data_IF_560658961572
#
_entry.id   IF_560658961572
#
_cell.length_a   1.000
_cell.length_b   1.000
_cell.length_c   1.000
_cell.angle_alpha   90.00
_cell.angle_beta   90.00
_cell.angle_gamma   90.00
#
_symmetry.space_group_name_H-M   'P 1'
#
loop_
_entity.id
_entity.type
_entity.pdbx_description
1 polymer ?
#
# COMPACT_ATOMS: atom_id res chain seq x y z
N UNK A 1 -21.27 -14.11 -39.29
CA UNK A 1 -22.43 -14.94 -37.77
C UNK A 1 -21.66 -15.01 -36.94
N UNK A 2 -19.90 -14.76 -36.79
CA UNK A 2 -19.58 -14.68 -34.95
C UNK A 2 -19.32 -13.76 -34.14
N UNK A 3 -19.70 -12.69 -35.00
CA UNK A 3 -19.18 -11.44 -34.55
C UNK A 3 -20.62 -11.34 -33.68
N UNK A 4 -21.72 -11.40 -34.19
CA UNK A 4 -22.70 -11.53 -33.85
C UNK A 4 -23.39 -12.24 -32.26
N UNK A 5 -22.36 -13.83 -32.71
CA UNK A 5 -22.56 -14.54 -31.22
C UNK A 5 -22.01 -13.96 -30.46
N UNK A 6 -20.77 -13.34 -30.97
CA UNK A 6 -19.80 -12.92 -29.63
C UNK A 6 -19.83 -11.77 -29.12
N UNK A 7 -21.52 -10.92 -29.61
CA UNK A 7 -22.21 -9.62 -28.73
C UNK A 7 -23.36 -10.15 -27.45
N UNK A 8 -23.84 -11.57 -28.44
CA UNK A 8 -25.14 -11.80 -27.91
C UNK A 8 -24.18 -12.24 -26.49
N UNK A 9 -23.61 -13.11 -26.78
CA UNK A 9 -22.82 -14.11 -25.80
C UNK A 9 -21.93 -13.17 -24.53
N UNK A 10 -21.69 -12.01 -25.03
CA UNK A 10 -21.21 -10.72 -23.89
C UNK A 10 -22.62 -10.42 -23.16
N UNK A 11 -23.47 -10.26 -23.50
CA UNK A 11 -24.32 -9.81 -23.05
C UNK A 11 -25.07 -11.05 -22.03
N UNK A 12 -25.22 -12.06 -22.48
CA UNK A 12 -25.78 -13.61 -21.92
C UNK A 12 -24.78 -13.90 -20.80
N UNK A 13 -23.38 -13.54 -20.78
CA UNK A 13 -22.91 -14.04 -20.19
C UNK A 13 -22.67 -13.33 -18.85
N UNK A 14 -23.49 -12.00 -18.82
CA UNK A 14 -23.73 -11.29 -17.42
C UNK A 14 -24.70 -11.93 -16.73
N UNK A 15 -24.30 -11.95 -15.50
CA UNK A 15 -25.61 -12.68 -15.14
C UNK A 15 -27.06 -12.15 -14.24
N UNK A 16 -26.44 -10.77 -14.39
CA UNK A 16 -27.55 -9.67 -13.79
C UNK A 16 -28.62 -9.54 -15.38
N UNK A 17 -28.23 -9.69 -16.47
CA UNK A 17 -29.16 -9.48 -17.72
C UNK A 17 -30.09 -10.63 -18.01
N UNK A 18 -31.40 -10.23 -17.83
CA UNK A 18 -32.61 -10.92 -18.42
C UNK A 18 -32.78 -11.62 -19.78
N UNK A 19 -32.69 -13.00 -19.85
CA UNK A 19 -32.26 -13.61 -21.38
C UNK A 19 -33.67 -13.51 -21.64
N UNK A 20 -34.27 -12.97 -23.36
CA UNK A 20 -35.61 -13.22 -23.61
C UNK A 20 -35.63 -13.66 -24.73
N UNK A 21 -35.66 -14.91 -24.70
CA UNK A 21 -35.82 -15.76 -25.81
C UNK A 21 -36.80 -15.50 -26.95
N UNK A 22 -36.70 -14.43 -28.06
CA UNK A 22 -38.24 -14.73 -29.26
C UNK A 22 -37.92 -15.87 -30.16
N UNK A 23 -39.23 -16.45 -29.82
CA UNK A 23 -39.45 -17.62 -31.04
C UNK A 23 -40.30 -17.08 -31.96
N UNK A 24 -39.96 -16.86 -32.81
CA UNK A 24 -40.83 -15.90 -34.03
C UNK A 24 -41.40 -16.75 -34.96
N UNK A 25 -42.65 -17.25 -35.36
CA UNK A 25 -43.41 -18.28 -35.96
C UNK A 25 -42.90 -19.47 -36.23
N UNK A 26 -43.86 -20.06 -35.52
CA UNK A 26 -43.41 -21.56 -35.70
C UNK A 26 -44.24 -21.91 -37.07
N UNK A 27 -43.49 -21.42 -38.14
CA UNK A 27 -43.57 -22.14 -40.05
C UNK A 27 -43.34 -23.01 -39.91
N UNK A 28 -44.12 -23.80 -40.34
CA UNK A 28 -43.65 -25.76 -40.81
C UNK A 28 -42.35 -25.44 -41.84
N UNK A 29 -41.41 -24.92 -41.62
CA UNK A 29 -40.02 -25.20 -42.48
C UNK A 29 -38.97 -26.21 -41.20
N UNK A 30 -39.66 -26.39 -39.87
CA UNK A 30 -39.28 -27.46 -39.13
C UNK A 30 -39.34 -28.69 -39.14
N UNK A 31 -38.72 -29.42 -39.92
CA UNK A 31 -39.47 -30.74 -40.51
C UNK A 31 -40.37 -31.55 -38.90
N UNK A 32 -41.06 -32.40 -38.78
CA UNK A 32 -42.01 -32.80 -37.72
C UNK A 32 -40.66 -33.83 -36.98
N UNK A 33 -39.65 -33.63 -36.90
CA UNK A 33 -38.36 -34.39 -36.51
C UNK A 33 -37.74 -33.48 -36.07
N UNK A 34 -37.56 -32.07 -36.10
CA UNK A 34 -36.72 -31.33 -34.87
C UNK A 34 -37.73 -30.40 -34.09
N UNK A 35 -36.95 -30.54 -32.86
CA UNK A 35 -37.74 -30.30 -32.03
C UNK A 35 -37.78 -29.09 -31.63
N UNK A 36 -38.64 -27.81 -31.30
CA UNK A 36 -38.61 -26.54 -30.77
C UNK A 36 -37.22 -26.14 -30.11
N UNK A 37 -37.31 -27.52 -29.21
CA UNK A 37 -36.32 -27.29 -28.22
C UNK A 37 -34.39 -26.76 -28.88
N UNK A 38 -34.34 -27.18 -29.91
CA UNK A 38 -33.13 -26.87 -30.55
C UNK A 38 -32.86 -25.62 -31.43
N UNK A 39 -33.84 -24.73 -31.72
CA UNK A 39 -33.19 -22.90 -31.96
C UNK A 39 -32.14 -22.51 -31.00
N UNK A 40 -31.23 -22.24 -32.00
CA UNK A 40 -30.23 -21.89 -31.69
C UNK A 40 -29.99 -21.10 -30.25
N UNK A 41 -30.99 -20.09 -30.15
CA UNK A 41 -31.25 -19.00 -29.20
C UNK A 41 -31.76 -20.06 -28.09
N UNK A 42 -32.40 -20.69 -27.90
CA UNK A 42 -32.82 -21.75 -26.46
C UNK A 42 -31.43 -22.34 -25.92
N UNK A 43 -30.51 -23.14 -27.23
CA UNK A 43 -29.03 -23.32 -26.47
C UNK A 43 -28.43 -22.84 -25.83
N UNK A 44 -28.02 -21.33 -26.43
CA UNK A 44 -27.24 -20.36 -25.89
C UNK A 44 -28.29 -19.40 -24.70
N UNK A 45 -29.23 -19.71 -24.39
CA UNK A 45 -29.97 -19.53 -23.29
C UNK A 45 -29.52 -20.31 -22.30
N UNK A 46 -29.30 -21.84 -22.86
CA UNK A 46 -29.40 -22.96 -21.53
C UNK A 46 -27.97 -22.56 -21.35
N UNK A 47 -27.38 -22.71 -21.91
CA UNK A 47 -25.34 -22.49 -22.11
C UNK A 47 -24.74 -21.37 -21.05
N UNK A 48 -25.90 -20.26 -21.05
CA UNK A 48 -25.63 -18.92 -20.42
C UNK A 48 -26.21 -19.04 -18.86
N UNK A 49 -27.93 -19.86 -18.63
CA UNK A 49 -28.91 -20.47 -18.10
C UNK A 49 -29.11 -21.49 -17.22
N UNK A 50 -28.01 -22.37 -16.97
CA UNK A 50 -28.35 -23.70 -17.16
C UNK A 50 -29.68 -24.06 -15.80
N UNK A 51 -29.48 -22.98 -15.15
CA UNK A 51 -30.66 -23.28 -14.08
C UNK A 51 -31.75 -22.38 -14.17
N UNK A 52 -32.16 -21.79 -15.70
CA UNK A 52 -33.20 -21.05 -16.02
C UNK A 52 -33.63 -19.97 -14.40
N UNK A 53 -32.96 -19.56 -14.51
CA UNK A 53 -33.66 -18.65 -12.87
C UNK A 53 -34.04 -17.33 -13.95
N UNK A 54 -33.23 -16.79 -14.63
CA UNK A 54 -33.46 -15.61 -15.64
C UNK A 54 -33.71 -15.70 -17.08
N UNK A 55 -34.47 -16.45 -17.58
CA UNK A 55 -34.69 -16.90 -18.92
C UNK A 55 -35.85 -16.62 -18.56
N UNK A 56 -37.14 -15.65 -19.99
CA UNK A 56 -38.09 -15.61 -20.15
C UNK A 56 -38.11 -16.12 -21.79
N UNK A 57 -39.16 -17.21 -21.90
CA UNK A 57 -39.97 -17.40 -23.24
C UNK A 57 -40.74 -16.28 -24.03
N UNK A 58 -40.57 -16.16 -25.24
CA UNK A 58 -41.35 -15.15 -25.71
C UNK A 58 -42.12 -15.63 -26.94
N UNK A 59 -43.30 -16.60 -27.17
CA UNK A 59 -43.73 -17.12 -28.89
C UNK A 59 -44.70 -15.66 -29.61
N UNK A 60 -44.03 -15.50 -30.53
CA UNK A 60 -44.35 -14.63 -31.46
C UNK A 60 -44.91 -15.41 -32.71
N UNK A 61 -46.12 -14.37 -32.97
CA UNK A 61 -46.89 -14.84 -34.35
C UNK A 61 -47.43 -15.87 -33.96
N UNK A 62 -48.38 -16.11 -33.38
CA UNK A 62 -49.21 -17.43 -33.11
C UNK A 62 -50.13 -17.32 -34.31
N UNK A 63 -50.42 -16.34 -34.76
CA UNK A 63 -51.52 -16.52 -36.12
C UNK A 63 -51.04 -17.40 -37.21
N UNK A 64 -49.71 -17.93 -36.95
CA UNK A 64 -49.29 -18.69 -38.37
C UNK A 64 -48.78 -20.40 -37.55
N UNK A 65 -49.38 -20.59 -36.32
CA UNK A 65 -48.84 -22.27 -35.93
C UNK A 65 -50.04 -23.21 -36.74
N UNK A 66 -49.39 -23.97 -37.89
CA UNK A 66 -50.10 -25.15 -38.29
C UNK A 66 -50.95 -25.97 -36.98
N UNK A 67 -51.95 -26.49 -37.86
CA UNK A 67 -52.56 -27.84 -37.19
C UNK A 67 -51.99 -29.01 -36.25
N UNK A 68 -50.79 -29.28 -37.13
CA UNK A 68 -49.83 -30.05 -36.37
C UNK A 68 -48.87 -30.10 -35.85
N UNK A 69 -48.37 -28.78 -34.91
CA UNK A 69 -47.52 -28.24 -34.19
C UNK A 69 -48.30 -27.73 -32.82
N UNK A 70 -49.60 -27.36 -33.02
CA UNK A 70 -50.51 -27.01 -31.83
C UNK A 70 -49.94 -27.73 -30.58
N UNK A 71 -49.95 -28.63 -30.43
CA UNK A 71 -49.63 -29.53 -29.36
C UNK A 71 -48.26 -29.34 -28.62
N UNK A 72 -47.12 -29.53 -29.44
CA UNK A 72 -45.65 -28.93 -29.11
C UNK A 72 -45.90 -27.76 -28.71
N UNK A 73 -46.44 -26.75 -29.09
CA UNK A 73 -46.59 -25.49 -28.87
C UNK A 73 -47.32 -25.20 -27.27
N UNK A 74 -48.59 -25.72 -27.07
CA UNK A 74 -48.54 -26.18 -26.13
C UNK A 74 -48.23 -26.85 -24.93
N UNK A 75 -47.13 -27.59 -25.29
CA UNK A 75 -46.58 -28.47 -24.29
C UNK A 75 -45.36 -27.18 -23.60
N UNK A 76 -44.77 -26.33 -24.70
CA UNK A 76 -43.96 -25.47 -24.06
C UNK A 76 -44.16 -24.21 -23.62
N UNK A 77 -45.61 -24.28 -23.70
CA UNK A 77 -46.53 -23.06 -22.81
C UNK A 77 -46.88 -23.38 -21.57
N UNK A 78 -47.09 -24.60 -21.38
CA UNK A 78 -47.72 -25.22 -19.94
C UNK A 78 -46.23 -25.55 -19.74
N UNK A 79 -45.02 -25.31 -19.79
CA UNK A 79 -44.27 -25.16 -19.37
C UNK A 79 -43.22 -26.68 -18.15
N UNK A 80 -44.38 -27.68 -18.67
CA UNK A 80 -44.39 -28.87 -18.10
C UNK A 80 -43.01 -30.16 -17.72
N UNK A 81 -42.92 -29.90 -18.95
CA UNK A 81 -41.57 -31.02 -19.02
C UNK A 81 -40.60 -30.89 -20.10
N UNK A 82 -39.94 -31.37 -20.28
CA UNK A 82 -38.84 -31.20 -21.29
C UNK A 82 -37.64 -30.70 -21.50
N UNK A 83 -36.74 -30.47 -22.34
CA UNK A 83 -35.72 -29.16 -22.42
C UNK A 83 -36.57 -27.70 -23.05
N UNK A 84 -35.77 -26.90 -22.84
CA UNK A 84 -36.06 -25.43 -22.63
C UNK A 84 -37.64 -25.21 -21.84
N UNK A 85 -37.43 -25.68 -20.71
CA UNK A 85 -38.14 -25.19 -19.39
C UNK A 85 -37.34 -23.80 -18.98
N UNK A 86 -38.19 -22.98 -18.55
CA UNK A 86 -37.87 -21.46 -18.08
C UNK A 86 -38.43 -21.15 -17.08
N UNK A 87 -37.66 -20.86 -15.68
CA UNK A 87 -38.46 -20.54 -14.59
C UNK A 87 -39.61 -19.65 -14.59
N UNK A 88 -39.30 -18.62 -15.52
CA UNK A 88 -40.47 -17.77 -15.79
C UNK A 88 -41.24 -18.11 -16.80
N UNK A 89 -41.45 -19.25 -17.18
CA UNK A 89 -42.46 -19.76 -18.31
C UNK A 89 -41.97 -19.29 -19.97
N UNK A 90 -43.06 -19.18 -20.35
CA UNK A 90 -43.63 -18.72 -21.66
C UNK A 90 -44.58 -17.56 -21.43
N UNK A 91 -44.31 -16.82 -22.44
CA UNK A 91 -45.66 -15.71 -22.92
C UNK A 91 -45.97 -15.68 -24.28
N UNK A 92 -46.77 -15.31 -24.66
CA UNK A 92 -47.39 -15.42 -25.95
C UNK A 92 -47.71 -14.08 -26.30
N UNK A 93 -47.23 -13.63 -27.59
CA UNK A 93 -47.65 -12.27 -28.11
C UNK A 93 -48.05 -12.13 -29.50
N UNK A 94 -49.18 -11.13 -29.92
CA UNK A 94 -49.42 -11.00 -31.29
C UNK A 94 -48.97 -9.83 -31.78
N UNK A 95 -47.54 -9.85 -32.04
CA UNK A 95 -47.06 -8.70 -32.73
C UNK A 95 -48.13 -8.22 -34.61
N UNK A 96 -47.99 -6.86 -35.10
CA UNK A 96 -48.28 -6.59 -36.04
C UNK A 96 -48.04 -8.10 -37.31
N UNK A 97 -48.51 -7.12 -38.22
CA UNK A 97 -48.43 -8.40 -39.81
C UNK A 97 -47.65 -7.49 -40.40
N UNK A 98 -47.72 -8.19 -41.64
CA UNK A 98 -46.89 -7.28 -42.55
C UNK A 98 -48.00 -6.98 -43.53
N UNK A 99 -49.51 -7.21 -43.34
CA UNK A 99 -50.67 -6.22 -43.83
C UNK A 99 -51.03 -5.37 -43.03
N UNK A 100 -50.38 -5.74 -41.74
CA UNK A 100 -50.88 -4.66 -40.29
C UNK A 100 -49.66 -3.46 -40.03
N UNK A 101 -48.57 -3.19 -41.21
CA UNK A 101 -48.00 -2.00 -40.76
C UNK A 101 -48.54 -0.62 -40.59
N UNK A 102 -49.57 -0.25 -40.88
CA UNK A 102 -50.83 1.17 -41.54
C UNK A 102 -51.34 1.28 -39.69
N UNK A 103 -51.17 -0.03 -39.10
CA UNK A 103 -51.81 0.11 -37.97
C UNK A 103 -51.72 0.93 -36.59
N UNK A 104 -52.34 1.65 -36.02
CA UNK A 104 -51.64 1.88 -34.66
C UNK A 104 -51.23 1.23 -33.31
N UNK A 105 -51.02 1.55 -32.07
CA UNK A 105 -50.48 0.63 -31.17
C UNK A 105 -51.58 0.22 -30.28
N UNK A 106 -52.98 1.19 -30.55
CA UNK A 106 -53.78 0.85 -29.50
C UNK A 106 -54.56 0.06 -30.68
N UNK A 107 -54.84 -0.12 -31.65
CA UNK A 107 -55.09 -0.82 -33.03
C UNK A 107 -55.10 -2.12 -32.71
N UNK A 108 -53.42 -2.23 -32.64
CA UNK A 108 -52.79 -3.60 -32.61
C UNK A 108 -53.28 -4.18 -31.04
N UNK A 109 -52.97 -3.48 -29.98
CA UNK A 109 -53.77 -3.92 -28.56
C UNK A 109 -54.89 -4.48 -28.86
N UNK A 110 -55.67 -4.12 -29.60
CA UNK A 110 -57.39 -4.27 -29.72
C UNK A 110 -57.53 -5.75 -30.65
N UNK A 111 -56.57 -5.64 -31.54
CA UNK A 111 -56.58 -6.54 -32.62
C UNK A 111 -56.15 -8.05 -31.25
N UNK A 112 -55.35 -7.68 -31.10
CA UNK A 112 -54.07 -8.78 -30.19
C UNK A 112 -54.98 -9.47 -28.94
N UNK A 113 -55.95 -8.70 -28.13
CA UNK A 113 -56.86 -8.85 -27.16
C UNK A 113 -58.11 -10.02 -27.45
N UNK A 114 -59.07 -9.47 -29.16
CA UNK A 114 -59.41 -9.69 -29.95
C UNK A 114 -59.24 -11.21 -30.46
N UNK A 115 -58.13 -11.44 -30.61
CA UNK A 115 -56.98 -12.65 -30.78
C UNK A 115 -57.03 -13.64 -29.98
N UNK A 116 -56.74 -13.22 -28.69
CA UNK A 116 -56.65 -14.20 -27.41
C UNK A 116 -58.25 -14.30 -26.57
N UNK A 117 -59.26 -13.65 -26.61
CA UNK A 117 -60.28 -13.91 -26.75
C UNK A 117 -61.01 -15.11 -27.59
N UNK A 118 -60.95 -15.40 -28.40
CA UNK A 118 -61.44 -15.94 -29.34
C UNK A 118 -60.90 -17.31 -29.36
N UNK A 119 -59.43 -17.54 -28.62
CA UNK A 119 -58.86 -18.56 -28.93
C UNK A 119 -58.02 -18.96 -27.59
N UNK A 120 -58.05 -20.74 -27.60
CA UNK A 120 -57.31 -20.93 -25.77
C UNK A 120 -56.16 -20.70 -25.55
N UNK A 121 -55.55 -19.81 -26.36
CA UNK A 121 -53.96 -19.47 -25.80
C UNK A 121 -53.99 -18.64 -25.00
N UNK A 122 -55.01 -17.29 -24.97
CA UNK A 122 -55.26 -16.38 -24.29
C UNK A 122 -55.23 -16.81 -22.68
N UNK A 123 -55.38 -17.46 -21.93
CA UNK A 123 -54.99 -17.92 -20.95
C UNK A 123 -53.79 -17.58 -20.68
N UNK A 124 -52.47 -17.88 -21.68
CA UNK A 124 -51.00 -17.99 -21.52
C UNK A 124 -50.59 -16.78 -21.46
N UNK A 125 -51.49 -15.23 -21.99
CA UNK A 125 -50.86 -13.65 -22.28
C UNK A 125 -50.90 -13.34 -21.00
N UNK A 126 -49.95 -13.28 -20.20
CA UNK A 126 -49.64 -12.84 -19.06
C UNK A 126 -48.33 -12.15 -19.20
N UNK A 127 -48.28 -10.81 -19.43
CA UNK A 127 -47.38 -9.83 -19.35
C UNK A 127 -47.33 -9.40 -17.68
N UNK A 128 -45.89 -10.00 -17.32
CA UNK A 128 -45.83 -10.13 -15.87
C UNK A 128 -45.15 -8.71 -16.20
N UNK A 129 -45.59 -7.62 -15.80
CA UNK A 129 -45.28 -6.20 -15.72
C UNK A 129 -44.51 -5.79 -14.18
N UNK A 130 -44.66 -7.09 -13.30
CA UNK A 130 -43.72 -7.14 -12.28
C UNK A 130 -42.79 -8.16 -11.97
N UNK A 131 -42.20 -7.94 -13.46
CA UNK A 131 -41.03 -9.42 -13.76
C UNK A 131 -39.80 -8.27 -13.58
N UNK A 132 -39.97 -7.41 -14.25
CA UNK A 132 -38.81 -6.58 -14.37
C UNK A 132 -38.27 -5.19 -13.15
N UNK A 133 -39.71 -5.33 -12.94
CA UNK A 133 -39.63 -4.44 -11.17
C UNK A 133 -38.93 -4.80 -10.38
N UNK A 134 -39.04 -6.81 -10.09
CA UNK A 134 -38.35 -7.63 -9.19
C UNK A 134 -36.70 -8.36 -9.64
N UNK A 135 -36.39 -7.95 -10.89
CA UNK A 135 -35.40 -8.45 -10.98
C UNK A 135 -34.63 -7.17 -11.27
N UNK A 136 -35.04 -5.84 -11.04
CA UNK A 136 -34.32 -4.45 -10.92
C UNK A 136 -34.25 -4.52 -9.26
N UNK A 137 -34.77 -5.19 -8.54
CA UNK A 137 -34.74 -4.52 -7.09
C UNK A 137 -33.73 -5.63 -6.84
N UNK A 138 -33.85 -7.31 -7.26
CA UNK A 138 -32.74 -7.65 -6.50
C UNK A 138 -31.11 -7.55 -7.03
N UNK A 139 -31.19 -6.94 -8.59
CA UNK A 139 -29.61 -6.58 -9.12
C UNK A 139 -29.39 -5.47 -8.74
N UNK A 140 -30.33 -4.30 -8.23
CA UNK A 140 -30.17 -3.11 -7.91
C UNK A 140 -28.74 -3.18 -6.58
N UNK A 141 -29.84 -3.94 -5.17
CA UNK A 141 -28.63 -4.58 -4.25
C UNK A 141 -27.17 -4.80 -4.58
N UNK A 142 -26.99 -5.73 -5.16
CA UNK A 142 -25.98 -6.21 -6.23
C UNK A 142 -25.00 -5.34 -6.29
N UNK A 143 -25.11 -4.57 -7.55
CA UNK A 143 -24.71 -3.12 -8.41
C UNK A 143 -24.62 -1.92 -7.25
N UNK A 144 -24.82 -1.77 -6.48
CA UNK A 144 -24.34 -1.18 -5.30
C UNK A 144 -23.56 -1.51 -4.23
N UNK A 145 -23.26 -3.22 -3.87
CA UNK A 145 -21.93 -3.65 -3.36
C UNK A 145 -21.41 -3.54 -4.53
N UNK A 146 -21.23 -3.85 -5.81
CA UNK A 146 -20.10 -3.62 -6.60
C UNK A 146 -19.28 -2.08 -6.72
N UNK A 147 -20.10 -1.24 -6.97
CA UNK A 147 -19.63 0.01 -6.84
C UNK A 147 -19.00 0.11 -5.93
N UNK A 148 -19.52 -0.04 -4.65
CA UNK A 148 -18.72 0.61 -3.27
C UNK A 148 -17.03 -0.43 -3.44
N UNK A 149 -17.25 -1.46 -4.10
CA UNK A 149 -15.95 -2.58 -4.14
C UNK A 149 -14.94 -2.20 -5.15
N UNK A 150 -15.28 -1.13 -6.48
CA UNK A 150 -14.81 -0.64 -7.29
C UNK A 150 -13.99 1.00 -6.70
N UNK A 151 -14.74 1.59 -6.29
CA UNK A 151 -14.65 2.78 -5.73
C UNK A 151 -13.12 2.57 -4.40
N UNK A 152 -12.91 1.33 -3.98
CA UNK A 152 -12.56 1.44 -2.47
C UNK A 152 -10.97 0.69 -3.41
N UNK A 153 -11.10 -0.21 -4.38
CA UNK A 153 -10.33 -0.31 -5.27
C UNK A 153 -9.16 0.50 -5.92
N UNK A 154 -9.99 1.55 -6.67
CA UNK A 154 -9.64 2.61 -7.22
C UNK A 154 -9.20 3.62 -6.60
N UNK A 155 -9.57 3.74 -5.06
CA UNK A 155 -8.85 4.41 -3.75
C UNK A 155 -7.93 4.10 -3.69
N UNK A 156 -7.32 2.51 -3.52
CA UNK A 156 -6.21 2.16 -3.01
C UNK A 156 -5.31 2.37 -4.62
N UNK A 157 -5.80 2.16 -5.27
CA UNK A 157 -4.85 2.28 -6.67
C UNK A 157 -3.83 3.91 -6.77
N UNK A 158 -4.92 4.82 -6.36
CA UNK A 158 -5.03 5.92 -6.41
C UNK A 158 -4.23 6.73 -5.14
N UNK A 159 -4.12 5.97 -3.92
CA UNK A 159 -2.84 6.01 -2.86
C UNK A 159 -1.52 5.30 -3.55
N UNK A 160 -1.30 4.65 -4.13
CA UNK A 160 -0.01 4.12 -4.37
C UNK A 160 0.76 4.71 -5.01
N UNK A 161 -0.32 5.37 -6.34
CA UNK A 161 -0.02 6.40 -6.93
C UNK A 161 0.66 7.75 -6.64
N UNK A 162 -0.06 8.11 -5.64
CA UNK A 162 0.43 9.41 -4.76
C UNK A 162 -0.59 10.83 -5.53
N UNK A 163 -0.35 11.43 -4.28
CA UNK A 163 -0.17 12.85 -5.01
C UNK A 163 0.38 13.54 -5.93
N UNK A 164 -0.50 14.36 -6.69
CA UNK A 164 -0.15 15.00 -8.22
C UNK A 164 1.01 15.84 -8.33
N UNK A 165 2.13 15.77 -9.02
CA UNK A 165 3.77 16.32 -8.86
C UNK A 165 4.16 17.20 -10.16
N UNK A 166 2.96 17.87 -10.81
CA UNK A 166 3.16 18.16 -12.19
C UNK A 166 4.06 19.74 -11.96
N UNK A 167 3.87 20.11 -10.85
CA UNK A 167 4.59 21.90 -10.71
C UNK A 167 5.24 21.88 -10.04
N UNK A 168 6.49 22.33 -10.31
CA UNK A 168 7.70 22.32 -9.34
C UNK A 168 7.39 22.52 -8.03
N UNK A 169 6.39 23.50 -7.78
CA UNK A 169 5.40 23.38 -6.19
C UNK A 169 5.64 22.33 -5.66
N UNK A 170 4.64 21.67 -6.31
CA UNK A 170 4.46 20.26 -5.67
C UNK A 170 5.28 19.40 -5.25
N UNK A 171 6.18 19.05 -6.33
CA UNK A 171 7.28 18.16 -6.34
C UNK A 171 8.14 18.81 -5.30
N UNK A 172 8.62 19.55 -5.25
CA UNK A 172 9.00 20.21 -4.06
C UNK A 172 8.55 20.49 -2.78
N UNK A 173 7.58 20.48 -2.42
CA UNK A 173 6.70 20.14 -1.43
C UNK A 173 6.63 18.45 -1.35
N UNK A 174 7.20 17.73 -1.90
CA UNK A 174 6.52 16.39 -1.96
C UNK A 174 7.96 15.70 -1.24
N UNK A 175 8.48 16.60 -1.91
CA UNK A 175 10.42 16.03 -1.66
C UNK A 175 10.82 16.25 -0.26
N UNK A 176 10.44 17.65 0.30
CA UNK A 176 10.26 18.18 1.74
C UNK A 176 9.55 17.25 2.49
N UNK A 177 8.26 16.63 2.52
CA UNK A 177 7.60 15.62 3.06
C UNK A 177 8.32 14.87 3.27
N UNK A 178 9.11 14.07 2.10
CA UNK A 178 9.90 13.02 2.18
C UNK A 178 11.25 13.52 2.80
N UNK A 179 11.69 14.45 2.80
CA UNK A 179 12.90 14.79 3.58
C UNK A 179 12.44 14.99 5.68
N UNK A 180 11.21 15.43 5.97
CA UNK A 180 10.66 15.56 6.84
C UNK A 180 10.52 14.39 7.65
N UNK A 181 9.79 13.01 6.68
CA UNK A 181 10.08 11.34 7.07
C UNK A 181 11.19 11.13 7.60
N UNK A 182 12.03 11.46 6.44
CA UNK A 182 13.41 10.61 6.48
C UNK A 182 14.31 11.11 7.87
N UNK A 183 14.36 12.47 8.45
CA UNK A 183 14.43 13.32 9.79
C UNK A 183 13.74 12.44 10.43
N UNK A 184 12.57 12.59 10.18
CA UNK A 184 12.08 12.34 11.36
C UNK A 184 11.96 10.98 12.40
N UNK A 185 12.10 9.99 10.88
CA UNK A 185 12.55 8.83 11.64
C UNK A 185 13.88 8.23 12.00
N UNK A 186 14.63 8.91 11.44
CA UNK A 186 16.47 9.49 11.75
C UNK A 186 16.48 9.63 13.34
N UNK A 187 15.77 10.71 14.19
CA UNK A 187 15.37 11.32 15.32
C UNK A 187 14.83 10.18 16.08
N UNK A 188 13.99 8.87 15.76
CA UNK A 188 12.82 9.07 16.60
C UNK A 188 13.75 6.86 16.80
N UNK A 189 14.24 6.86 15.94
CA UNK A 189 15.54 5.74 15.72
C UNK A 189 16.45 5.93 16.63
N UNK A 190 17.10 7.67 17.27
CA UNK A 190 18.31 7.78 18.44
C UNK A 190 17.58 7.37 19.72
N UNK A 191 16.28 7.10 20.03
CA UNK A 191 15.95 6.42 21.49
C UNK A 191 16.53 4.90 21.71
N UNK A 192 16.66 4.32 22.78
CA UNK A 192 17.34 3.07 22.61
C UNK A 192 16.55 1.79 22.03
N UNK A 193 16.66 1.70 21.43
CA UNK A 193 16.14 0.32 19.98
C UNK A 193 14.93 -0.19 20.72
N UNK A 194 13.90 -0.04 19.99
CA UNK A 194 12.42 -1.09 19.69
C UNK A 194 11.93 -1.04 18.37
N UNK A 195 12.79 -2.21 17.53
CA UNK A 195 12.10 -2.78 16.89
C UNK A 195 11.30 -2.28 15.08
N UNK A 196 12.10 -2.56 14.48
CA UNK A 196 11.50 -3.25 12.97
C UNK A 196 10.69 -2.10 12.63
N UNK A 197 10.57 -1.50 11.80
CA UNK A 197 9.95 -0.44 10.35
C UNK A 197 10.17 -1.44 9.22
N UNK A 198 9.22 -1.83 8.57
CA UNK A 198 8.84 -1.94 7.08
C UNK A 198 9.22 -0.84 6.39
N UNK A 199 10.44 -1.12 5.07
CA UNK A 199 10.09 -0.17 4.10
C UNK A 199 9.36 -0.64 3.49
N UNK A 200 8.25 0.42 3.45
CA UNK A 200 7.30 0.06 2.08
C UNK A 200 7.69 0.55 0.62
N UNK A 201 7.26 -0.94 -0.20
CA UNK A 201 7.51 -0.88 -1.38
C UNK A 201 6.50 -0.36 -1.86
N UNK A 202 6.68 0.45 -2.79
CA UNK A 202 5.55 1.23 -3.72
C UNK A 202 6.09 1.95 -4.71
N UNK A 203 6.23 1.41 -5.54
CA UNK A 203 6.25 1.90 -7.13
C UNK A 203 7.09 1.28 -8.37
N UNK A 204 6.69 0.76 -8.93
CA UNK A 204 7.12 0.29 -10.47
C UNK A 204 5.81 -0.32 -11.34
N UNK A 205 4.96 -0.02 -11.56
CA UNK A 205 4.09 -0.71 -12.43
C UNK A 205 4.18 -0.06 -14.20
N UNK A 206 4.06 1.09 -13.85
CA UNK A 206 4.42 1.72 -15.28
C UNK A 206 5.58 1.51 -16.03
N UNK A 207 6.29 1.69 -15.87
CA UNK A 207 8.01 1.55 -16.41
C UNK A 207 7.98 0.37 -16.89
N UNK A 208 7.57 -0.67 -16.45
CA UNK A 208 8.00 -1.84 -16.67
C UNK A 208 7.31 -2.84 -18.11
N UNK A 209 6.08 -1.94 -18.13
CA UNK A 209 5.07 -2.89 -19.44
C UNK A 209 5.50 -2.30 -20.64
N UNK A 210 6.92 -1.02 -20.59
CA UNK A 210 6.69 -0.42 -21.87
C UNK A 210 8.07 -1.22 -22.37
N UNK A 211 8.75 -1.59 -21.71
CA UNK A 211 10.19 -1.97 -22.04
C UNK A 211 9.71 -3.60 -22.46
N UNK A 212 8.72 -4.13 -21.49
CA UNK A 212 8.62 -5.51 -21.47
C UNK A 212 7.74 -5.89 -23.00
N UNK A 213 7.29 -4.39 -23.67
CA UNK A 213 6.48 -4.62 -25.03
C UNK A 213 7.29 -4.39 -26.16
N UNK A 214 8.52 -3.41 -25.93
CA UNK A 214 9.76 -3.45 -26.93
C UNK A 214 10.60 -4.26 -26.78
N UNK A 215 10.52 -5.52 -25.81
CA UNK A 215 11.56 -6.67 -25.81
C UNK A 215 11.03 -7.72 -26.32
N UNK A 216 9.56 -7.88 -26.74
CA UNK A 216 8.99 -8.67 -27.17
C UNK A 216 9.76 -8.87 -28.80
N UNK A 217 10.62 -9.92 -28.84
CA UNK A 217 11.17 -10.00 -30.19
C UNK A 217 11.80 -11.55 -29.83
N UNK A 218 12.12 -11.92 -28.62
CA UNK A 218 13.08 -13.49 -28.64
C UNK A 218 12.55 -14.24 -27.53
N UNK A 219 11.56 -14.25 -27.05
CA UNK A 219 11.45 -15.15 -25.52
C UNK A 219 10.03 -15.28 -25.35
N UNK A 220 9.88 -16.51 -25.56
CA UNK A 220 8.78 -17.71 -25.30
C UNK A 220 8.48 -17.88 -24.18
N UNK A 221 7.74 -17.12 -23.09
CA UNK A 221 7.11 -17.71 -21.99
C UNK A 221 7.86 -17.06 -20.51
N UNK A 222 9.02 -16.59 -20.65
CA UNK A 222 10.22 -16.24 -19.63
C UNK A 222 10.51 -14.94 -20.10
N UNK A 223 9.96 -14.06 -19.00
CA UNK A 223 10.84 -12.12 -18.82
C UNK A 223 12.33 -12.23 -19.10
N UNK A 224 12.77 -11.71 -20.20
CA UNK A 224 14.38 -11.91 -20.40
C UNK A 224 15.00 -11.20 -18.96
N UNK A 225 15.85 -11.87 -18.16
CA UNK A 225 16.61 -11.16 -17.20
C UNK A 225 17.62 -10.61 -17.47
N UNK A 226 17.61 -9.46 -18.57
CA UNK A 226 18.89 -8.96 -18.86
C UNK A 226 17.96 -7.05 -18.70
N UNK A 227 16.28 -7.54 -18.53
CA UNK A 227 15.32 -5.68 -19.10
C UNK A 227 15.63 -5.22 -17.35
N UNK A 228 15.55 -6.31 -16.74
CA UNK A 228 15.36 -5.88 -14.91
C UNK A 228 16.65 -4.78 -14.65
N UNK A 229 17.83 -4.94 -15.15
CA UNK A 229 19.09 -4.73 -14.99
C UNK A 229 19.45 -3.33 -15.69
N UNK A 230 18.70 -3.33 -16.80
CA UNK A 230 18.57 -2.38 -17.61
C UNK A 230 17.76 -1.09 -17.71
N UNK A 231 16.60 -1.42 -16.96
CA UNK A 231 15.22 -0.46 -16.61
C UNK A 231 15.79 0.13 -15.27
N UNK A 232 16.60 -0.64 -14.22
CA UNK A 232 17.38 -0.13 -12.75
C UNK A 232 18.14 0.65 -13.40
N UNK A 233 19.17 0.37 -14.00
CA UNK A 233 20.10 1.23 -14.59
C UNK A 233 20.22 2.61 -15.29
N UNK A 234 19.09 2.78 -15.90
CA UNK A 234 18.76 4.04 -16.36
C UNK A 234 18.25 4.93 -15.67
N UNK A 235 17.18 4.63 -14.22
CA UNK A 235 16.77 5.34 -13.50
C UNK A 235 17.87 5.50 -11.89
N UNK A 236 18.67 4.88 -12.01
CA UNK A 236 19.99 4.41 -11.59
C UNK A 236 21.22 5.47 -11.90
N UNK A 237 20.62 6.14 -12.50
CA UNK A 237 22.26 6.58 -13.54
C UNK A 237 22.90 8.02 -12.65
N UNK A 238 21.52 8.50 -12.53
CA UNK A 238 21.80 9.92 -11.80
C UNK A 238 21.74 9.96 -9.98
N UNK A 239 21.27 8.50 -9.94
CA UNK A 239 22.00 8.12 -8.30
C UNK A 239 23.27 7.70 -8.40
N UNK A 240 23.79 7.31 -9.26
CA UNK A 240 25.83 7.48 -9.30
C UNK A 240 26.10 8.56 -8.83
N UNK A 241 25.77 9.72 -9.50
CA UNK A 241 26.70 10.98 -8.70
C UNK A 241 25.70 11.47 -7.82
N UNK A 242 24.71 11.48 -7.29
CA UNK A 242 23.82 12.11 -5.76
C UNK A 242 24.39 11.19 -4.79
N UNK A 243 24.76 9.53 -4.75
CA UNK A 243 25.27 8.70 -4.00
C UNK A 243 27.09 8.94 -3.79
N UNK A 244 27.45 9.07 -5.18
CA UNK A 244 28.78 9.20 -4.44
C UNK A 244 29.55 10.78 -4.43
N UNK A 245 28.61 11.79 -4.44
CA UNK A 245 28.76 13.00 -3.72
C UNK A 245 28.62 12.85 -2.29
N UNK A 246 27.21 12.51 -1.90
CA UNK A 246 26.62 11.63 -0.18
C UNK A 246 27.71 11.11 0.54
N UNK A 247 27.87 9.94 -0.62
CA UNK A 247 28.85 8.57 0.19
C UNK A 247 30.36 9.68 0.58
N UNK A 248 30.96 10.54 -0.29
CA UNK A 248 32.25 11.52 -0.40
C UNK A 248 31.69 12.20 0.74
N UNK A 249 30.84 12.92 1.17
CA UNK A 249 30.72 13.71 1.99
C UNK A 249 30.58 13.06 3.18
N UNK A 250 30.05 11.74 3.59
CA UNK A 250 30.27 10.74 4.24
C UNK A 250 31.83 10.59 5.01
N UNK A 251 32.38 10.36 4.09
CA UNK A 251 33.74 9.85 3.85
C UNK A 251 34.53 10.81 4.79
N UNK A 252 34.40 11.47 3.79
CA UNK A 252 35.30 13.11 4.49
C UNK A 252 34.78 13.40 6.12
N UNK A 253 33.29 13.30 6.17
CA UNK A 253 32.99 13.51 7.71
C UNK A 253 33.23 12.42 8.59
N UNK A 254 33.46 10.89 7.83
CA UNK A 254 33.91 10.10 8.80
C UNK A 254 35.73 10.26 9.19
N UNK A 255 36.51 10.76 7.98
CA UNK A 255 37.50 11.33 7.73
C UNK A 255 37.89 12.01 8.95
N UNK A 256 36.91 13.30 8.99
CA UNK A 256 37.22 14.18 10.06
C UNK A 256 36.86 13.71 11.38
N UNK A 257 35.95 13.06 11.56
CA UNK A 257 35.90 12.47 12.95
C UNK A 257 36.95 11.79 13.29
N UNK A 258 36.95 10.76 12.57
CA UNK A 258 38.45 9.39 13.14
C UNK A 258 39.53 10.63 13.32
N UNK A 259 40.23 11.95 12.46
CA UNK A 259 40.89 12.32 13.00
C UNK A 259 40.67 13.25 13.92
N UNK A 260 39.71 13.96 14.35
CA UNK A 260 39.29 14.58 15.35
C UNK A 260 39.62 13.26 16.70
N UNK A 261 39.05 12.40 16.78
CA UNK A 261 38.88 11.28 17.71
C UNK A 261 40.44 10.95 17.96
N UNK A 262 41.50 10.54 16.96
CA UNK A 262 42.83 10.43 17.21
C UNK A 262 43.24 11.56 17.93
N UNK A 263 43.00 13.32 17.56
CA UNK A 263 43.77 14.31 18.32
C UNK A 263 42.93 14.54 19.53
N UNK A 264 41.87 14.07 20.02
CA UNK A 264 41.18 14.04 21.38
C UNK A 264 42.38 12.97 22.17
N UNK A 265 42.59 11.58 21.71
CA UNK A 265 43.36 10.93 22.58
C UNK A 265 44.78 11.21 23.12
N UNK A 266 45.63 11.82 21.28
CA UNK A 266 46.52 12.31 21.43
C UNK A 266 46.77 13.78 22.52
N UNK A 267 45.90 14.58 22.65
CA UNK A 267 45.75 15.40 24.10
C UNK A 267 45.85 14.54 25.32
N UNK A 268 45.18 13.53 25.46
CA UNK A 268 45.08 12.44 26.56
C UNK A 268 46.33 11.99 27.35
N UNK A 269 46.81 11.39 26.13
CA UNK A 269 47.86 10.34 26.19
C UNK A 269 49.01 11.75 26.33
N UNK A 270 49.44 12.45 25.49
CA UNK A 270 50.74 12.94 25.48
C UNK A 270 50.65 14.96 26.19
N UNK A 271 49.20 15.14 26.53
CA UNK A 271 49.05 16.27 27.34
C UNK A 271 49.81 16.16 28.21
N UNK A 272 49.83 17.76 28.82
CA UNK A 272 50.00 17.54 30.54
C UNK A 272 49.12 17.36 31.48
N UNK A 273 49.36 17.07 32.00
CA UNK A 273 48.30 16.07 33.14
C UNK A 273 47.33 17.54 33.84
N UNK A 274 46.73 18.22 33.57
CA UNK A 274 46.08 19.18 34.29
C UNK A 274 44.54 18.96 34.22
N UNK A 275 44.06 19.43 35.84
CA UNK A 275 42.45 19.45 35.82
C UNK A 275 42.29 20.83 36.43
N UNK A 276 41.20 21.23 36.59
CA UNK A 276 40.22 22.49 37.15
C UNK A 276 39.29 22.15 37.51
N UNK A 277 38.86 20.79 37.21
CA UNK A 277 38.03 20.49 37.46
C UNK A 277 37.84 20.08 39.78
N UNK A 278 36.85 20.84 40.32
CA UNK A 278 37.15 20.62 41.79
C UNK A 278 36.94 19.67 42.42
N UNK A 279 36.24 18.30 41.94
CA UNK A 279 36.29 16.59 41.97
C UNK A 279 37.49 15.85 42.26
N UNK A 280 38.69 16.65 41.45
CA UNK A 280 39.89 16.23 41.57
C UNK A 280 40.17 16.24 42.88
N UNK A 281 40.55 17.34 43.61
CA UNK A 281 40.74 17.63 44.56
C UNK A 281 40.07 16.62 45.85
N UNK A 282 39.01 16.63 45.52
CA UNK A 282 37.75 15.75 46.41
C UNK A 282 38.01 14.24 46.55
N UNK A 283 38.29 14.21 45.43
CA UNK A 283 38.57 12.59 44.88
C UNK A 283 39.61 12.28 45.72
N UNK A 284 41.06 12.96 45.18
CA UNK A 284 42.22 13.06 46.15
C UNK A 284 41.91 12.74 47.73
N UNK A 285 41.28 13.82 48.32
CA UNK A 285 41.29 13.42 49.71
C UNK A 285 40.71 12.49 50.17
N UNK A 286 39.70 12.07 50.07
CA UNK A 286 38.61 10.99 49.97
C UNK A 286 39.45 9.62 50.01
N UNK A 287 40.54 9.71 48.99
CA UNK A 287 41.61 8.36 48.61
C UNK A 287 42.37 8.36 49.86
N UNK A 288 42.95 9.63 50.36
CA UNK A 288 43.73 9.65 51.36
C UNK A 288 43.57 9.12 52.48
N UNK A 289 42.08 9.96 53.05
CA UNK A 289 41.29 9.52 54.02
C UNK A 289 41.02 7.95 54.24
N UNK A 290 40.37 7.84 53.29
CA UNK A 290 40.14 5.98 53.25
C UNK A 290 41.42 5.29 53.70
N UNK A 291 42.47 4.96 52.80
CA UNK A 291 43.68 5.05 52.83
C UNK A 291 44.31 5.22 54.60
N UNK A 292 44.28 6.35 55.02
CA UNK A 292 44.83 6.63 56.46
C UNK A 292 43.90 5.62 57.18
N UNK A 293 42.23 5.94 57.18
CA UNK A 293 41.30 5.04 58.12
C UNK A 293 41.79 3.60 58.29
N UNK A 294 41.95 3.01 57.23
CA UNK A 294 42.28 1.64 56.99
C UNK A 294 43.96 1.14 57.75
N UNK A 295 45.27 1.73 57.40
CA UNK A 295 46.15 1.97 58.19
C UNK A 295 45.86 2.37 59.72
N UNK A 296 45.36 3.33 60.11
CA UNK A 296 44.70 3.30 61.32
C UNK A 296 44.20 2.03 62.04
N UNK A 297 43.08 1.91 61.32
CA UNK A 297 42.19 0.35 61.91
C UNK A 297 43.45 -0.55 62.26
N UNK A 298 44.57 -0.93 61.58
CA UNK A 298 45.14 -2.01 61.70
C UNK A 298 45.98 -1.85 62.91
N UNK A 299 46.42 -0.37 63.24
CA UNK A 299 47.18 -0.44 64.63
C UNK A 299 46.41 -0.06 65.72
N UNK A 300 45.04 -0.61 65.59
CA UNK A 300 44.12 -0.37 66.66
C UNK A 300 44.30 -1.78 67.47
N UNK A 301 44.49 -1.27 69.17
CA UNK A 301 45.13 -2.35 69.88
C UNK A 301 44.58 -2.48 71.25
N UNK A 302 43.30 -1.14 71.34
CA UNK A 302 42.62 -1.53 72.43
C UNK A 302 41.48 -1.02 72.00
N UNK A 303 40.31 -1.07 72.58
CA UNK A 303 38.91 -0.37 72.79
C UNK A 303 38.97 0.33 73.54
N UNK A 304 37.91 1.09 73.51
CA UNK A 304 37.51 1.93 74.58
C UNK A 304 37.10 1.50 75.87
N UNK A 305 36.63 1.39 77.16
CA UNK A 305 35.91 0.46 77.81
C UNK A 305 34.46 1.51 77.77
N UNK A 306 34.36 1.91 77.46
CA UNK A 306 32.69 2.74 77.26
C UNK A 306 31.80 1.89 76.60
N UNK A 307 30.42 2.18 76.76
CA UNK A 307 29.65 1.17 75.79
C UNK A 307 29.67 1.06 73.63
N UNK A 308 30.75 2.31 73.70
CA UNK A 308 30.47 2.45 72.05
C UNK A 308 32.29 1.70 71.82
N UNK A 309 33.31 1.04 72.03
CA UNK A 309 34.39 0.12 71.76
C UNK A 309 34.77 0.88 70.85
N UNK A 310 35.26 2.26 71.05
CA UNK A 310 36.14 2.81 70.05
C UNK A 310 37.57 2.29 70.13
N UNK A 311 38.54 2.39 68.79
CA UNK A 311 39.61 1.71 68.91
C UNK A 311 40.51 3.04 69.42
N UNK A 312 41.01 2.89 69.71
CA UNK A 312 42.08 3.66 71.07
C UNK A 312 43.76 3.35 69.91
N UNK A 313 44.52 4.49 69.77
CA UNK A 313 45.25 4.91 69.03
C UNK A 313 46.58 5.14 69.93
N UNK A 314 48.08 5.13 69.76
CA UNK A 314 49.39 5.86 70.42
C UNK A 314 49.61 7.06 69.70
N UNK A 315 49.71 8.37 69.88
CA UNK A 315 50.10 9.03 69.44
C UNK A 315 51.69 8.98 68.54
N UNK A 316 52.54 8.01 69.06
CA UNK A 316 53.51 7.13 68.25
C UNK A 316 53.28 6.68 67.38
N UNK A 317 52.28 6.10 67.23
CA UNK A 317 51.89 4.95 66.31
C UNK A 317 51.06 6.09 65.03
N UNK A 318 50.43 7.16 65.35
CA UNK A 318 50.58 7.98 64.38
C UNK A 318 51.38 8.84 63.56
N UNK A 319 51.89 9.18 64.61
CA UNK A 319 53.04 9.74 64.04
C UNK A 319 54.08 8.87 63.04
N UNK A 320 54.22 7.71 63.21
CA UNK A 320 54.77 7.01 62.71
C UNK A 320 54.25 6.57 60.85
N UNK A 321 53.11 6.59 61.12
CA UNK A 321 52.20 6.99 59.79
C UNK A 321 52.41 7.91 58.83
N UNK A 322 52.51 8.71 59.48
CA UNK A 322 52.46 10.36 58.73
C UNK A 322 53.50 10.94 58.26
N UNK A 323 54.90 10.09 59.04
CA UNK A 323 56.14 10.35 58.62
C UNK A 323 56.66 9.78 57.14
N UNK A 324 57.19 10.18 57.00
CA UNK A 324 57.34 10.11 55.32
C UNK A 324 58.37 8.46 55.19
N UNK A 325 57.73 7.14 54.04
CA UNK A 325 58.57 6.30 53.41
C UNK A 325 58.07 6.08 52.00
N UNK A 326 58.97 6.09 51.36
CA UNK A 326 58.76 6.42 49.63
C UNK A 326 57.48 5.48 49.51
N UNK A 327 57.35 4.36 50.32
CA UNK A 327 55.79 3.46 49.84
C UNK A 327 54.45 4.48 50.10
N UNK A 328 54.48 5.37 50.89
CA UNK A 328 54.00 6.74 51.52
C UNK A 328 53.46 7.39 49.58
N UNK A 329 54.36 7.77 49.42
CA UNK A 329 54.86 9.03 47.83
C UNK A 329 54.11 8.36 46.74
N UNK A 330 54.60 6.89 46.82
CA UNK A 330 54.30 5.98 45.62
C UNK A 330 52.61 5.27 45.91
N UNK A 331 51.61 5.43 47.27
CA UNK A 331 50.45 5.25 47.18
C UNK A 331 49.78 6.76 46.87
N UNK A 332 50.52 7.59 47.34
CA UNK A 332 49.70 8.93 47.06
C UNK A 332 49.91 9.65 45.56
N UNK A 333 50.83 9.01 44.47
CA UNK A 333 50.87 9.21 43.48
C UNK A 333 49.95 8.38 42.19
N UNK A 334 49.67 6.96 42.81
CA UNK A 334 48.76 6.01 42.17
C UNK A 334 47.15 6.92 42.80
N UNK A 335 47.06 7.24 44.15
CA UNK A 335 45.83 7.51 44.27
C UNK A 335 45.36 9.19 43.48
N UNK A 336 46.27 10.19 43.43
CA UNK A 336 46.57 11.04 42.45
C UNK A 336 46.17 10.91 40.93
N UNK A 337 46.99 9.56 40.38
CA UNK A 337 46.49 9.24 38.95
C UNK A 337 45.45 8.67 38.37
N UNK A 338 45.04 7.70 39.87
CA UNK A 338 43.80 6.84 39.83
C UNK A 338 42.47 8.45 39.48
N UNK A 339 42.36 9.48 40.58
CA UNK A 339 41.82 9.90 40.74
C UNK A 339 41.61 11.31 39.76
N UNK A 340 43.00 11.69 38.71
CA UNK A 340 43.05 12.22 37.68
C UNK A 340 42.20 11.18 36.65
N UNK A 341 42.35 10.28 35.94
CA UNK A 341 41.73 9.26 35.26
C UNK A 341 40.17 9.39 35.63
N UNK A 342 39.99 8.96 36.35
CA UNK A 342 38.58 9.37 36.89
C UNK A 342 37.82 10.40 36.30
N UNK A 343 38.68 11.38 36.50
CA UNK A 343 38.22 12.67 35.95
C UNK A 343 37.83 12.70 34.24
N UNK A 344 39.35 12.28 33.50
CA UNK A 344 39.68 12.78 31.97
C UNK A 344 39.20 11.74 31.29
N UNK A 345 38.70 10.30 31.98
CA UNK A 345 37.49 9.07 31.36
C UNK A 345 36.55 10.37 31.02
N UNK A 346 35.47 10.63 32.25
CA UNK A 346 34.17 11.44 32.33
C UNK A 346 34.64 12.47 31.16
N UNK A 347 35.41 13.66 31.23
CA UNK A 347 35.61 14.47 30.18
C UNK A 347 35.64 14.06 28.22
N UNK A 348 36.79 12.79 28.52
CA UNK A 348 36.77 12.43 27.25
C UNK A 348 35.57 11.73 26.62
N UNK A 349 34.93 10.47 27.43
CA UNK A 349 33.67 10.47 26.89
C UNK A 349 32.43 11.38 26.21
N UNK A 350 32.16 12.67 27.27
CA UNK A 350 31.57 13.72 26.68
C UNK A 350 32.09 14.23 25.62
N UNK A 351 33.54 14.31 25.36
CA UNK A 351 33.98 15.28 24.30
C UNK A 351 33.95 14.52 23.11
N UNK A 352 34.27 13.34 22.95
CA UNK A 352 33.47 12.15 21.94
C UNK A 352 32.42 12.09 21.79
N UNK A 353 31.05 12.28 22.73
CA UNK A 353 29.73 12.69 22.65
C UNK A 353 29.53 13.71 22.01
N UNK A 354 29.36 14.73 22.86
CA UNK A 354 29.53 15.70 22.33
C UNK A 354 30.09 16.36 20.98
N UNK A 355 31.36 16.19 21.41
CA UNK A 355 31.98 17.70 20.03
C UNK A 355 32.07 16.42 18.62
N UNK A 356 32.31 15.10 18.87
CA UNK A 356 32.55 14.10 17.71
C UNK A 356 31.37 13.47 16.53
N UNK A 357 30.27 12.67 17.41
CA UNK A 357 29.14 12.52 17.38
C UNK A 357 28.16 13.45 17.03
N UNK A 358 27.88 14.24 18.33
CA UNK A 358 26.64 15.08 18.09
C UNK A 358 27.37 16.17 17.08
N UNK A 359 28.06 17.16 17.08
CA UNK A 359 28.47 18.07 16.39
C UNK A 359 28.81 17.34 15.08
N UNK A 360 29.51 16.49 14.58
CA UNK A 360 30.06 16.03 13.41
C UNK A 360 28.89 15.13 12.22
N UNK A 361 28.11 14.59 13.31
CA UNK A 361 26.81 13.28 12.71
C UNK A 361 26.05 13.41 12.66
N UNK A 362 25.65 14.41 13.88
CA UNK A 362 23.96 14.73 14.12
C UNK A 362 23.63 16.17 14.26
N UNK A 363 23.98 16.69 15.08
CA UNK A 363 23.12 18.27 15.17
C UNK A 363 23.80 19.29 14.44
N UNK A 364 25.53 19.20 14.15
CA UNK A 364 26.24 20.46 13.56
C UNK A 364 25.62 20.49 11.94
N UNK A 365 25.49 22.35 11.61
CA UNK A 365 25.19 22.67 10.30
C UNK A 365 25.80 21.99 9.44
N UNK A 366 26.58 21.44 9.55
CA UNK A 366 27.56 20.16 8.38
C UNK A 366 27.10 18.92 8.36
N UNK A 367 26.39 18.54 9.30
CA UNK A 367 26.14 16.80 9.47
C UNK A 367 25.68 16.46 8.26
N UNK A 368 25.94 15.34 7.88
CA UNK A 368 25.35 14.23 6.86
C UNK A 368 24.03 14.51 6.90
N UNK A 369 23.31 14.28 8.01
CA UNK A 369 21.78 13.99 7.97
C UNK A 369 21.55 15.34 7.09
N UNK A 370 22.12 16.70 7.66
CA UNK A 370 21.57 17.80 6.71
C UNK A 370 21.74 17.41 5.17
N UNK A 371 22.25 16.48 4.81
CA UNK A 371 22.38 16.69 3.25
C UNK A 371 21.55 16.39 2.22
N UNK A 372 19.99 15.75 3.06
CA UNK A 372 18.65 15.61 2.72
C UNK A 372 17.92 16.81 3.54
N UNK A 373 18.14 17.85 3.50
CA UNK A 373 17.38 18.46 4.54
C UNK A 373 15.86 19.14 3.60
N UNK A 374 15.14 20.03 4.36
CA UNK A 374 14.24 21.08 3.15
C UNK A 374 14.95 22.17 2.78
N UNK A 375 15.80 22.73 3.70
CA UNK A 375 16.97 23.88 2.88
C UNK A 375 17.53 23.43 1.84
N UNK A 376 18.16 22.33 1.52
CA UNK A 376 18.73 21.82 0.57
C UNK A 376 18.09 21.25 -0.46
N UNK A 377 16.53 21.04 -0.66
CA UNK A 377 15.53 20.89 -1.52
C UNK A 377 15.39 22.02 -1.91
N UNK A 378 15.15 23.41 -1.24
CA UNK A 378 14.47 24.63 -1.43
C UNK A 378 15.21 25.33 -2.37
N UNK A 379 16.96 24.92 -2.08
CA UNK A 379 17.88 25.46 -3.27
C UNK A 379 17.81 24.57 -4.72
N UNK A 380 16.82 23.72 -4.59
CA UNK A 380 17.52 22.63 -6.06
C UNK A 380 16.12 24.08 -7.34
N UNK A 381 16.82 24.05 -8.51
CA UNK A 381 16.15 24.07 -9.74
C UNK A 381 14.86 23.48 -10.19
N UNK A 382 14.32 24.07 -10.70
CA UNK A 382 12.96 23.34 -11.62
C UNK A 382 13.21 21.74 -11.86
N UNK A 383 14.21 22.62 -12.65
CA UNK A 383 14.61 21.20 -13.90
C UNK A 383 15.21 19.69 -12.85
N UNK A 384 15.87 20.39 -11.78
CA UNK A 384 16.14 19.14 -10.65
C UNK A 384 15.15 18.67 -10.18
N UNK A 385 14.10 19.09 -9.78
CA UNK A 385 13.13 19.37 -9.27
C UNK A 385 12.19 18.03 -10.43
N UNK A 386 12.08 18.44 -11.51
CA UNK A 386 11.22 17.32 -12.64
C UNK A 386 11.83 16.25 -12.72
N UNK A 387 13.47 16.24 -12.64
CA UNK A 387 14.14 15.09 -13.03
C UNK A 387 13.77 14.39 -11.54
N UNK A 388 13.57 14.45 -10.08
CA UNK A 388 13.89 13.24 -9.18
C UNK A 388 12.26 13.46 -8.67
N UNK A 389 11.50 14.18 -9.00
CA UNK A 389 10.31 14.29 -8.34
C UNK A 389 8.90 14.47 -9.39
N UNK A 390 9.36 14.60 -10.40
CA UNK A 390 8.55 14.62 -11.40
C UNK A 390 7.69 13.51 -11.71
N UNK A 391 6.20 13.80 -12.18
CA UNK A 391 5.51 12.67 -12.63
C UNK A 391 6.00 12.44 -13.98
N UNK A 392 5.61 11.18 -14.42
CA UNK A 392 6.11 10.40 -16.07
C UNK A 392 4.61 11.08 -16.55
N UNK A 393 4.48 11.08 -17.96
CA UNK A 393 3.29 11.36 -18.62
C UNK A 393 2.25 9.93 -18.34
N UNK A 394 3.01 8.77 -18.40
CA UNK A 394 1.83 7.36 -18.32
C UNK A 394 1.30 7.85 -17.29
N UNK A 395 1.62 8.31 -15.84
CA UNK A 395 1.49 7.80 -14.51
C UNK A 395 0.30 9.25 -14.53
N UNK A 396 0.53 10.58 -14.90
CA UNK A 396 -0.77 11.28 -15.14
C UNK A 396 -1.85 11.12 -15.78
N UNK A 397 -1.77 10.30 -17.00
CA UNK A 397 -2.83 9.85 -17.51
C UNK A 397 -3.46 9.10 -17.22
N UNK A 398 -3.08 7.92 -16.45
CA UNK A 398 -3.16 6.92 -15.45
C UNK A 398 -4.71 7.55 -14.35
N UNK A 399 -3.36 8.24 -13.96
CA UNK A 399 -4.65 8.91 -12.27
C UNK A 399 -5.44 9.98 -13.07
N UNK A 400 -5.27 10.96 -14.00
CA UNK A 400 -6.63 11.50 -14.50
C UNK A 400 -7.70 10.18 -15.08
N UNK A 401 -7.34 8.88 -15.62
CA UNK A 401 -8.62 8.00 -15.66
C UNK A 401 -8.89 7.93 -14.70
N UNK A 402 -8.26 7.17 -13.59
CA UNK A 402 -9.02 6.71 -12.06
C UNK A 402 -9.99 7.93 -11.28
N UNK A 403 -9.04 8.75 -11.30
CA UNK A 403 -9.94 10.17 -11.04
C UNK A 403 -11.51 10.27 -11.67
N UNK A 404 -11.56 10.25 -13.37
CA UNK A 404 -12.87 10.47 -13.87
C UNK A 404 -13.42 9.15 -13.97
N UNK A 405 -13.13 7.69 -14.01
CA UNK A 405 -13.70 6.89 -12.94
C UNK A 405 -14.57 6.62 -12.08
N UNK A 406 -13.08 7.51 -11.00
CA UNK A 406 -13.85 7.51 -9.52
C UNK A 406 -15.27 8.48 -9.48
N UNK A 407 -15.09 9.50 -10.08
CA UNK A 407 -16.17 10.57 -10.22
C UNK A 407 -17.25 9.87 -10.80
N UNK A 408 -17.08 9.56 -11.75
CA UNK A 408 -18.25 8.81 -12.22
C UNK A 408 -19.43 7.71 -11.09
N UNK A 409 -18.00 7.05 -10.81
CA UNK A 409 -18.65 5.77 -9.78
C UNK A 409 -19.47 6.29 -8.33
N UNK A 410 -18.48 7.56 -8.32
CA UNK A 410 -19.15 8.66 -6.89
C UNK A 410 -20.84 9.15 -7.27
N UNK A 411 -20.48 9.75 -8.47
CA UNK A 411 -22.09 10.16 -9.11
C UNK A 411 -23.15 9.25 -8.89
N UNK A 412 -22.66 7.61 -9.75
CA UNK A 412 -23.88 6.53 -9.79
C UNK A 412 -23.89 6.01 -8.21
N UNK A 413 -22.86 5.99 -7.40
CA UNK A 413 -23.08 5.67 -6.14
C UNK A 413 -24.14 6.84 -5.51
N UNK A 414 -24.16 7.81 -5.67
CA UNK A 414 -25.29 9.23 -5.15
C UNK A 414 -26.12 8.67 -5.63
N UNK A 415 -26.75 8.48 -6.80
CA UNK A 415 -28.29 8.29 -7.37
C UNK A 415 -28.31 6.68 -6.66
N UNK A 416 -27.51 5.79 -6.02
CA UNK A 416 -27.89 4.40 -5.72
C UNK A 416 -28.76 5.09 -4.20
N UNK A 417 -28.30 6.23 -3.46
CA UNK A 417 -28.66 6.14 -2.77
C UNK A 417 -30.20 7.40 -1.85
N UNK A 418 -30.38 7.88 -3.43
CA UNK A 418 -31.49 8.68 -3.25
C UNK A 418 -32.75 8.16 -4.03
#
# INVERSE_FOLDING_TARGET
>A
MDLVRQMVGKYLSNPRSIILTSLTGIRAVVPANVDIATQEIIQMAEDADPLSQRTLGVLTKPNLVDKGAKDKVMELITNTKGKGRFKFGYTIVCNRSQSDLSITFDERNIKEVAFFNLNPLGLYSKAEDNLLINVTRRNFQGVSVDIRGRIRKIEQQLEIIGPVRQTAYEQRNHLINVALRFLSGAIINHGPNRNNAKVSRGRDSGMVTDKYTRSKGFEIGTTNPSLMPSLFAGQSRAWGFHAQNLITIVIHKIYHFNHKQASLVEVECHGNLITINHYFAENVRKAREARLKVKLEMLATWNTGDGRAEPLLRLNDILGVVLSNDDHTIQDLHDTLKSYYKVARKRFVDAICLQAVDHFLVSGKTSPLWGFSPHFIGKMSDAELQLIAGDEDKTVSRRNMLETELGSLKAGEKILET
#
